data_IF_323875875523
#
_entry.id   IF_323875875523
#
_cell.length_a   1.000
_cell.length_b   1.000
_cell.length_c   1.000
_cell.angle_alpha   90.00
_cell.angle_beta   90.00
_cell.angle_gamma   90.00
#
_symmetry.space_group_name_H-M   'P 1'
#
loop_
_entity.id
_entity.type
_entity.pdbx_description
1 polymer ?
#
# COMPACT_ATOMS: atom_id res chain seq x y z
N UNK A 1 3.55 -1.31 8.83
CA UNK A 1 3.17 -1.18 7.57
C UNK A 1 4.07 -2.37 6.74
N UNK A 2 3.17 -3.00 6.11
CA UNK A 2 4.03 -4.06 5.15
C UNK A 2 4.66 -3.70 4.37
N UNK A 3 6.00 -4.58 4.35
CA UNK A 3 7.48 -4.30 3.61
C UNK A 3 7.08 -5.42 2.04
N UNK A 4 7.03 -5.45 1.10
CA UNK A 4 7.39 -5.72 -0.09
C UNK A 4 8.53 -6.36 -0.04
N UNK A 5 8.69 -7.66 -0.59
CA UNK A 5 10.35 -8.55 -1.09
C UNK A 5 10.26 -7.48 -2.51
N UNK A 6 11.24 -6.28 -2.74
CA UNK A 6 11.41 -6.03 -3.94
C UNK A 6 11.85 -7.34 -5.27
N UNK A 7 12.67 -7.91 -4.90
CA UNK A 7 13.36 -9.50 -5.84
C UNK A 7 12.23 -9.92 -6.42
N UNK A 8 11.19 -10.62 -5.54
CA UNK A 8 10.66 -11.42 -6.17
C UNK A 8 9.73 -10.57 -6.61
N UNK A 9 9.11 -9.61 -6.14
CA UNK A 9 8.01 -8.94 -7.27
C UNK A 9 8.19 -7.21 -7.31
N UNK A 10 8.52 -6.78 -8.43
CA UNK A 10 9.45 -5.81 -8.48
C UNK A 10 8.27 -4.27 -9.02
N UNK A 11 7.12 -4.99 -9.12
CA UNK A 11 5.96 -3.59 -9.26
C UNK A 11 5.71 -3.20 -7.80
N UNK A 12 4.98 -2.29 -8.16
CA UNK A 12 4.79 -1.18 -6.84
C UNK A 12 3.13 -1.67 -6.52
N UNK A 13 3.02 -2.23 -5.59
CA UNK A 13 1.93 -2.44 -4.15
C UNK A 13 0.92 -1.56 -4.54
N UNK A 14 -0.14 -1.84 -4.65
CA UNK A 14 -1.52 -0.70 -4.51
C UNK A 14 -2.52 -1.90 -3.82
N UNK A 15 -2.52 -1.40 -2.11
CA UNK A 15 -3.15 -1.88 -1.37
C UNK A 15 -4.67 -1.33 -1.11
N UNK A 16 -6.05 -1.44 -1.23
CA UNK A 16 -6.57 -0.84 -0.16
C UNK A 16 -6.56 -1.00 1.37
N UNK A 17 -6.68 0.10 1.64
CA UNK A 17 -6.36 0.09 3.48
C UNK A 17 -7.14 1.20 4.04
N UNK A 18 -7.72 0.72 4.93
CA UNK A 18 -8.72 1.98 5.64
C UNK A 18 -7.49 2.84 6.10
N UNK A 19 -8.05 4.27 5.58
CA UNK A 19 -7.81 5.35 6.58
C UNK A 19 -8.77 6.32 7.22
N UNK A 20 -7.89 6.39 8.64
CA UNK A 20 -9.00 6.95 9.91
C UNK A 20 -9.24 8.60 9.63
N UNK A 21 -8.23 9.11 8.43
CA UNK A 21 -8.69 10.56 8.62
C UNK A 21 -10.20 10.33 7.64
N UNK A 22 -10.77 10.21 6.72
CA UNK A 22 -11.31 9.90 6.26
C UNK A 22 -12.28 9.01 5.97
N UNK A 23 -12.73 7.77 6.73
CA UNK A 23 -13.45 6.74 7.58
C UNK A 23 -13.24 5.90 6.51
N UNK A 24 -12.95 5.74 5.71
CA UNK A 24 -13.17 4.87 4.27
C UNK A 24 -12.41 4.26 4.01
N UNK A 25 -12.19 3.20 3.28
CA UNK A 25 -10.86 2.71 2.62
C UNK A 25 -10.29 3.31 1.32
N UNK A 26 -9.12 3.30 1.38
CA UNK A 26 -8.18 3.90 0.31
C UNK A 26 -7.48 3.59 -0.22
N UNK A 27 -6.88 3.60 -2.12
CA UNK A 27 -5.82 3.27 -2.35
C UNK A 27 -4.54 3.69 -1.84
N UNK A 28 -3.65 2.84 -1.17
CA UNK A 28 -2.68 3.19 -0.42
C UNK A 28 -1.31 2.76 -1.41
N UNK A 29 -0.25 3.17 -2.06
CA UNK A 29 0.59 2.98 -2.86
C UNK A 29 1.75 3.39 -2.39
N UNK A 30 2.73 2.33 -1.98
CA UNK A 30 4.09 2.54 -1.53
C UNK A 30 4.85 3.70 -1.93
N UNK A 31 5.20 4.83 -1.39
CA UNK A 31 6.04 5.52 -1.20
C UNK A 31 7.51 4.44 -1.32
N UNK A 32 8.01 5.04 -2.12
CA UNK A 32 10.12 4.84 -2.08
C UNK A 32 10.46 4.82 -1.00
#
# INVERSE_FOLDING_TARGET
MTSKNMKTHPEKIEVLKYCPKERKVTLHLETK
#
